data_IF_821531587199
#
_entry.id   IF_821531587199
#
_cell.length_a   1.000
_cell.length_b   1.000
_cell.length_c   1.000
_cell.angle_alpha   90.00
_cell.angle_beta   90.00
_cell.angle_gamma   90.00
#
_symmetry.space_group_name_H-M   'P 1'
#
loop_
_entity.id
_entity.type
_entity.pdbx_description
1 polymer ?
#
# COMPACT_ATOMS: atom_id res chain seq x y z
N UNK A 1 -29.03 1.47 24.22
CA UNK A 1 -28.35 0.56 23.98
C UNK A 1 -27.41 -0.26 24.82
N UNK A 2 -26.95 -1.12 24.65
CA UNK A 2 -25.91 -1.76 26.12
C UNK A 2 -24.51 -1.82 25.63
N UNK A 3 -24.14 -1.39 26.65
CA UNK A 3 -22.70 -1.09 26.77
C UNK A 3 -21.85 -2.50 27.65
N UNK A 4 -20.75 -3.15 27.13
CA UNK A 4 -19.92 -4.03 27.54
C UNK A 4 -19.54 -3.32 28.44
N UNK A 5 -20.03 -4.17 30.03
CA UNK A 5 -19.23 -3.90 31.23
C UNK A 5 -17.86 -3.63 31.65
N UNK A 6 -17.46 -3.40 32.26
CA UNK A 6 -15.46 -2.99 32.47
C UNK A 6 -15.03 -4.39 33.28
N UNK A 7 -16.20 -4.96 34.50
CA UNK A 7 -15.76 -5.79 34.98
C UNK A 7 -15.64 -7.56 34.65
N UNK A 8 -16.51 -7.71 33.65
CA UNK A 8 -16.85 -8.75 32.95
C UNK A 8 -15.36 -8.85 31.71
N UNK A 9 -15.30 -7.67 31.15
CA UNK A 9 -14.17 -7.50 30.11
C UNK A 9 -12.55 -7.77 30.97
N UNK A 10 -12.74 -7.23 32.37
CA UNK A 10 -11.32 -7.45 33.06
C UNK A 10 -11.23 -8.86 33.14
N UNK A 11 -12.32 -9.46 33.64
CA UNK A 11 -12.33 -10.87 34.21
C UNK A 11 -11.91 -11.97 33.21
N UNK A 12 -12.20 -11.13 31.61
CA UNK A 12 -11.46 -12.02 30.78
C UNK A 12 -10.13 -11.78 30.22
N UNK A 13 -9.85 -10.94 30.37
CA UNK A 13 -8.50 -10.09 29.99
C UNK A 13 -7.50 -10.66 30.95
N UNK A 14 -7.81 -10.44 32.13
CA UNK A 14 -7.03 -11.71 33.48
C UNK A 14 -6.86 -12.79 33.31
N UNK A 15 -7.76 -13.43 32.93
CA UNK A 15 -7.75 -15.35 32.52
C UNK A 15 -6.93 -15.56 31.40
N UNK A 16 -7.15 -14.56 30.30
CA UNK A 16 -6.20 -14.71 29.24
C UNK A 16 -4.81 -14.40 28.97
N UNK A 17 -4.91 -13.67 29.76
CA UNK A 17 -3.05 -13.59 30.42
C UNK A 17 -2.46 -14.57 32.23
N UNK A 18 -3.44 -15.37 32.29
CA UNK A 18 -2.95 -15.90 33.70
C UNK A 18 -1.88 -16.81 33.27
N UNK A 19 -1.89 -17.54 32.48
CA UNK A 19 -1.16 -18.59 31.82
C UNK A 19 -0.08 -18.29 30.60
N UNK A 20 0.08 -16.87 30.40
CA UNK A 20 0.97 -16.62 29.66
C UNK A 20 2.50 -15.95 30.03
N UNK A 21 3.19 -17.13 29.57
CA UNK A 21 4.35 -17.33 29.36
C UNK A 21 5.43 -15.92 29.17
N UNK A 22 4.83 -15.31 28.39
CA UNK A 22 5.41 -13.88 27.65
C UNK A 22 5.25 -12.69 28.71
N UNK A 23 6.60 -12.09 28.80
CA UNK A 23 6.55 -10.94 29.90
C UNK A 23 5.85 -9.75 29.34
N UNK A 24 5.25 -9.15 30.28
CA UNK A 24 4.68 -7.55 30.06
C UNK A 24 4.67 -6.86 29.28
N UNK A 25 6.25 -6.55 29.03
CA UNK A 25 6.60 -5.36 28.28
C UNK A 25 6.61 -6.04 26.80
N UNK A 26 6.40 -7.39 26.52
CA UNK A 26 6.39 -7.97 25.46
C UNK A 26 4.79 -8.22 25.03
N UNK A 27 3.70 -7.82 25.76
CA UNK A 27 2.35 -7.93 25.45
C UNK A 27 1.94 -6.65 24.80
N UNK A 28 0.68 -7.04 24.13
CA UNK A 28 0.43 -5.73 23.74
C UNK A 28 -1.41 -5.96 23.78
N UNK A 29 -2.38 -5.46 24.53
CA UNK A 29 -3.82 -5.32 24.57
C UNK A 29 -4.35 -3.99 23.94
N UNK A 30 -5.33 -4.14 22.63
CA UNK A 30 -5.51 -3.61 21.63
C UNK A 30 -6.82 -3.95 21.33
N UNK A 31 -7.65 -2.57 21.61
CA UNK A 31 -8.94 -2.59 21.21
C UNK A 31 -9.57 -2.07 19.75
N UNK A 32 -10.15 -2.56 18.98
CA UNK A 32 -10.31 -2.54 17.78
C UNK A 32 -11.71 -1.37 18.10
N UNK A 33 -11.55 -0.42 17.19
CA UNK A 33 -12.44 0.64 17.94
C UNK A 33 -12.24 1.70 16.57
N UNK A 34 -13.52 2.26 15.74
CA UNK A 34 -13.09 3.09 15.00
C UNK A 34 -12.54 4.42 15.37
N UNK A 35 -12.27 4.53 16.47
CA UNK A 35 -11.55 6.06 16.71
C UNK A 35 -10.41 5.83 17.45
N UNK A 36 -9.87 4.66 17.30
CA UNK A 36 -8.60 4.32 16.97
C UNK A 36 -7.20 4.83 15.83
N UNK A 37 -5.94 4.36 16.05
CA UNK A 37 -5.12 5.05 14.94
C UNK A 37 -5.50 3.79 13.82
N UNK A 38 -5.41 4.47 12.56
CA UNK A 38 -5.77 3.44 11.25
C UNK A 38 -4.47 2.54 11.30
N UNK A 39 -4.87 1.33 10.82
CA UNK A 39 -3.91 -0.05 11.12
C UNK A 39 -3.40 0.76 9.38
N UNK A 40 -1.91 0.09 9.28
CA UNK A 40 -1.17 0.17 8.11
C UNK A 40 -0.04 -0.97 8.31
N UNK A 41 0.45 -1.49 7.44
CA UNK A 41 1.40 -2.26 6.90
C UNK A 41 2.79 -1.71 8.08
N UNK A 42 3.23 -0.50 7.99
CA UNK A 42 4.06 0.06 8.92
C UNK A 42 3.83 -0.60 10.59
N UNK A 43 2.45 -0.01 10.80
CA UNK A 43 2.33 -0.75 12.01
C UNK A 43 2.05 -2.37 12.44
N UNK A 44 1.80 -2.83 11.33
CA UNK A 44 1.59 -4.57 11.69
C UNK A 44 2.91 -4.72 11.82
N UNK A 45 4.10 -4.04 10.85
CA UNK A 45 5.47 -4.78 11.01
C UNK A 45 5.92 -4.18 12.63
N UNK A 46 5.70 -3.03 13.56
CA UNK A 46 5.86 -2.76 14.23
C UNK A 46 5.49 -3.78 15.42
N UNK A 47 4.19 -3.92 15.24
CA UNK A 47 3.38 -5.02 15.94
C UNK A 47 4.65 -6.15 16.49
N UNK A 48 4.17 -6.75 15.03
CA UNK A 48 5.52 -8.23 14.96
C UNK A 48 6.98 -7.85 15.22
N UNK A 49 7.58 -6.45 15.53
CA UNK A 49 8.85 -6.81 15.60
C UNK A 49 8.68 -6.35 17.40
N UNK A 50 7.81 -5.54 17.77
CA UNK A 50 7.84 -5.24 19.26
C UNK A 50 7.34 -5.95 20.64
N UNK A 51 6.37 -7.12 19.99
CA UNK A 51 5.91 -7.76 20.88
C UNK A 51 5.77 -9.60 20.31
N UNK A 52 5.29 -10.10 21.48
CA UNK A 52 5.50 -11.56 20.93
C UNK A 52 3.94 -12.28 21.38
N UNK A 53 3.01 -11.51 22.11
CA UNK A 53 1.48 -11.59 22.31
C UNK A 53 0.83 -10.20 22.08
N UNK A 54 -0.24 -10.40 21.37
CA UNK A 54 -1.39 -9.30 21.12
C UNK A 54 -2.63 -9.67 21.78
N UNK A 55 -3.29 -9.25 22.61
CA UNK A 55 -4.71 -9.13 22.41
C UNK A 55 -5.62 -8.65 22.15
N UNK A 56 -6.13 -8.90 21.30
CA UNK A 56 -7.10 -8.34 20.46
C UNK A 56 -8.38 -8.30 20.95
N UNK A 57 -9.34 -6.74 21.69
CA UNK A 57 -10.33 -6.70 21.98
C UNK A 57 -11.11 -6.41 21.65
N UNK A 58 -12.30 -6.82 21.22
CA UNK A 58 -13.47 -7.05 20.38
C UNK A 58 -14.69 -6.10 20.61
N UNK A 59 -14.91 -4.90 20.32
CA UNK A 59 -16.46 -4.22 21.26
C UNK A 59 -18.13 -4.81 20.14
N UNK A 60 -18.82 -4.93 20.82
CA UNK A 60 -19.90 -4.69 20.39
C UNK A 60 -21.29 -3.93 21.05
N UNK A 61 -22.21 -4.00 20.20
CA UNK A 61 -23.31 -2.80 20.67
C UNK A 61 -22.91 -1.42 20.44
N UNK A 62 -22.86 -0.94 22.02
CA UNK A 62 -23.07 0.61 21.68
C UNK A 62 -21.39 0.51 22.09
N UNK A 63 -20.80 0.28 22.28
CA UNK A 63 -18.99 0.16 22.82
C UNK A 63 -18.73 -1.08 24.07
N UNK A 64 -17.53 -0.15 23.92
CA UNK A 64 -17.24 -0.83 25.75
C UNK A 64 -17.20 0.44 26.75
N UNK A 65 -17.10 0.03 28.39
CA UNK A 65 -17.07 0.77 29.15
C UNK A 65 -15.93 1.29 28.96
N UNK A 66 -15.84 2.83 29.20
CA UNK A 66 -14.13 3.91 28.91
C UNK A 66 -13.08 3.21 30.12
N UNK A 67 -13.97 3.14 31.56
CA UNK A 67 -12.62 2.85 32.39
C UNK A 67 -12.25 1.77 31.80
N UNK A 68 -12.66 0.68 31.71
CA UNK A 68 -11.71 -0.43 31.10
C UNK A 68 -10.59 -0.37 29.94
N UNK A 69 -11.15 0.51 29.30
CA UNK A 69 -10.49 1.14 27.54
C UNK A 69 -9.25 2.07 28.69
N UNK A 70 -9.43 2.93 29.61
CA UNK A 70 -8.50 3.36 30.36
C UNK A 70 -7.58 2.47 31.56
N UNK A 71 -7.68 1.58 31.72
CA UNK A 71 -7.17 0.80 33.03
C UNK A 71 -6.32 -0.17 32.13
N UNK A 72 -7.13 -0.75 30.97
CA UNK A 72 -6.69 -2.13 30.20
C UNK A 72 -6.26 -2.50 29.12
N UNK A 73 -6.71 -1.18 28.56
CA UNK A 73 -5.96 -1.45 27.05
C UNK A 73 -4.55 -0.37 26.51
N UNK A 74 -3.63 -1.09 25.93
CA UNK A 74 -2.40 -0.29 25.59
C UNK A 74 -2.87 0.69 24.68
N UNK A 75 -3.83 0.73 23.21
CA UNK A 75 -4.02 0.97 22.68
C UNK A 75 -5.37 0.68 21.81
N UNK A 76 -5.46 1.76 20.60
CA UNK A 76 -6.77 1.61 20.24
C UNK A 76 -6.15 1.54 18.41
N UNK A 77 -7.06 0.38 17.54
CA UNK A 77 -6.60 0.56 16.08
C UNK A 77 -7.78 0.66 15.55
N UNK A 78 -8.20 1.45 14.26
CA UNK A 78 -9.00 1.26 13.36
C UNK A 78 -8.58 0.47 12.22
N UNK A 79 -9.41 -0.43 11.37
CA UNK A 79 -9.26 -0.63 10.44
C UNK A 79 -9.52 0.14 8.77
N UNK A 80 -10.38 1.24 9.63
CA UNK A 80 -10.82 2.20 8.31
C UNK A 80 -12.02 2.99 8.83
N UNK A 81 -11.90 4.62 8.00
CA UNK A 81 -13.29 5.03 8.45
C UNK A 81 -14.25 4.71 8.14
N UNK A 82 -14.77 3.61 8.53
CA UNK A 82 -15.88 3.11 8.71
C UNK A 82 -16.26 2.13 9.91
N UNK A 83 -17.86 2.10 10.30
CA UNK A 83 -18.44 1.17 11.81
C UNK A 83 -18.96 0.09 11.44
N UNK A 84 -18.17 -1.04 11.77
CA UNK A 84 -18.68 -2.45 11.79
C UNK A 84 -19.48 -3.11 12.94
N UNK A 85 -20.69 -4.21 12.91
CA UNK A 85 -20.97 -4.27 13.95
C UNK A 85 -20.45 -4.96 15.13
N UNK A 86 -19.16 -5.59 15.30
CA UNK A 86 -18.25 -5.68 15.89
C UNK A 86 -16.98 -5.77 15.91
N UNK A 87 -15.93 -6.22 16.53
CA UNK A 87 -14.53 -5.62 16.49
C UNK A 87 -13.93 -6.91 15.91
N UNK A 88 -14.43 -8.03 15.65
CA UNK A 88 -13.89 -9.59 15.51
C UNK A 88 -13.38 -9.49 14.16
N UNK A 89 -13.95 -8.50 12.58
CA UNK A 89 -13.51 -8.63 11.43
C UNK A 89 -12.28 -7.67 11.18
N UNK A 90 -11.95 -6.60 12.37
CA UNK A 90 -10.59 -5.96 12.78
C UNK A 90 -9.77 -6.48 13.01
N UNK A 91 -9.89 -7.52 14.20
CA UNK A 91 -8.96 -8.56 14.51
C UNK A 91 -8.87 -9.54 13.80
N UNK A 92 -9.66 -9.93 12.86
CA UNK A 92 -9.02 -10.78 11.65
C UNK A 92 -8.22 -10.30 11.18
N UNK A 93 -8.27 -8.82 10.36
CA UNK A 93 -7.77 -8.43 9.47
C UNK A 93 -6.29 -7.85 10.10
N UNK A 94 -5.90 -7.61 11.57
CA UNK A 94 -5.05 -7.44 12.25
C UNK A 94 -4.12 -8.54 12.44
N UNK A 95 -4.85 -10.14 12.96
CA UNK A 95 -4.09 -11.27 12.84
C UNK A 95 -3.55 -11.68 11.72
N UNK A 96 -4.16 -11.32 10.50
CA UNK A 96 -3.48 -11.81 9.48
C UNK A 96 -2.24 -11.11 8.89
N UNK A 97 -2.49 -9.59 9.04
CA UNK A 97 -1.26 -9.31 8.56
C UNK A 97 0.07 -8.98 9.56
N UNK A 98 -0.31 -9.32 10.32
CA UNK A 98 0.59 -9.71 11.97
C UNK A 98 1.47 -10.75 11.89
N UNK A 99 0.25 -12.66 11.48
CA UNK A 99 0.81 -13.43 11.59
C UNK A 99 1.15 -13.88 10.41
N UNK A 100 1.22 -13.44 8.75
CA UNK A 100 2.13 -13.56 7.56
C UNK A 100 3.71 -13.26 7.70
N UNK A 101 3.28 -12.52 8.39
CA UNK A 101 5.11 -11.55 8.71
C UNK A 101 5.70 -12.79 9.66
N UNK A 102 5.04 -13.73 10.56
CA UNK A 102 5.95 -14.51 11.91
C UNK A 102 6.88 -16.11 10.62
N UNK A 103 7.65 -15.85 11.26
CA UNK A 103 8.59 -17.27 10.72
C UNK A 103 8.04 -18.50 10.42
N UNK A 104 7.83 -19.33 9.54
CA UNK A 104 7.10 -20.38 8.78
C UNK A 104 5.67 -20.49 9.07
N UNK A 105 4.84 -18.78 8.86
CA UNK A 105 3.47 -18.68 8.20
C UNK A 105 3.54 -18.93 7.04
N UNK A 106 4.38 -18.03 6.13
CA UNK A 106 4.35 -18.42 4.53
C UNK A 106 6.17 -18.75 4.59
N UNK A 107 5.72 -19.35 3.11
CA UNK A 107 7.13 -20.17 2.68
C UNK A 107 8.24 -19.53 2.78
N UNK A 108 8.44 -18.37 2.22
CA UNK A 108 9.42 -17.39 2.37
C UNK A 108 9.34 -15.90 2.56
N UNK A 109 9.91 -15.13 3.43
CA UNK A 109 10.04 -13.69 3.54
C UNK A 109 9.57 -12.80 2.24
N UNK A 110 9.92 -13.62 1.00
CA UNK A 110 9.78 -12.85 -0.32
C UNK A 110 8.46 -12.89 -0.78
N UNK A 111 7.30 -13.75 0.12
CA UNK A 111 6.31 -13.48 -0.17
C UNK A 111 5.40 -12.38 0.17
N UNK A 112 6.46 -11.86 0.84
CA UNK A 112 5.41 -10.15 1.57
C UNK A 112 6.48 -9.19 0.99
N UNK A 113 7.57 -9.16 1.47
CA UNK A 113 8.79 -8.38 1.47
C UNK A 113 8.73 -7.25 0.23
N UNK A 114 8.14 -8.29 -1.34
CA UNK A 114 7.96 -7.52 -2.37
C UNK A 114 6.46 -6.73 -2.53
N UNK A 115 5.94 -7.12 -1.26
CA UNK A 115 4.31 -6.63 -1.78
C UNK A 115 3.99 -5.40 -1.85
N UNK A 116 2.59 -4.75 -1.89
CA UNK A 116 1.96 -2.92 -1.87
C UNK A 116 2.54 -2.80 -0.53
N UNK A 117 2.77 -1.57 0.00
CA UNK A 117 3.06 -0.87 0.88
C UNK A 117 4.33 -1.29 2.01
N UNK A 118 5.07 -2.31 1.78
CA UNK A 118 6.05 -2.91 2.36
C UNK A 118 7.39 -2.02 2.70
N UNK A 119 7.63 -1.70 1.14
CA UNK A 119 8.29 -0.52 0.62
C UNK A 119 8.18 1.11 0.76
N UNK A 120 6.53 0.84 0.95
CA UNK A 120 6.28 2.53 0.48
C UNK A 120 5.83 3.23 -1.13
N UNK A 121 5.89 1.77 -1.67
CA UNK A 121 5.00 1.49 -3.06
C UNK A 121 3.87 0.23 -3.02
N UNK A 122 3.60 0.61 -4.72
CA UNK A 122 2.48 -0.56 -5.06
C UNK A 122 3.66 -1.19 -5.49
N UNK A 123 2.61 -2.80 -5.40
CA UNK A 123 3.37 -3.61 -6.29
C UNK A 123 3.26 -3.76 -7.86
N UNK A 124 4.04 -4.15 -8.69
CA UNK A 124 3.78 -4.30 -9.81
C UNK A 124 2.62 -5.42 -10.32
N UNK A 125 1.97 -4.93 -12.07
CA UNK A 125 1.44 -5.75 -12.54
C UNK A 125 1.30 -7.54 -12.30
N UNK A 126 0.82 -8.49 -12.08
CA UNK A 126 1.22 -9.53 -11.92
C UNK A 126 0.73 -9.89 -13.13
N UNK A 127 0.79 -11.54 -13.67
CA UNK A 127 0.81 -12.09 -14.77
C UNK A 127 0.88 -13.58 -15.22
N UNK A 128 -0.38 -14.38 -15.86
CA UNK A 128 -0.59 -15.52 -15.72
C UNK A 128 -0.93 -16.30 -16.88
N UNK A 129 -1.07 -17.47 -17.25
CA UNK A 129 -1.52 -17.94 -18.38
C UNK A 129 -2.99 -17.90 -18.53
N UNK A 130 -3.98 -18.06 -20.18
CA UNK A 130 -2.85 -17.74 -21.61
C UNK A 130 -1.66 -16.39 -21.40
N UNK A 131 -0.90 -16.44 -22.22
CA UNK A 131 0.16 -16.06 -22.72
C UNK A 131 -0.82 -14.40 -23.20
N UNK A 132 -1.79 -14.61 -24.46
CA UNK A 132 -2.62 -13.74 -24.38
C UNK A 132 -4.33 -14.41 -24.32
N UNK A 133 -5.21 -13.16 -23.79
CA UNK A 133 -6.39 -13.24 -23.05
C UNK A 133 -7.21 -11.90 -23.46
N UNK A 134 -7.95 -12.14 -24.23
CA UNK A 134 -8.66 -11.43 -25.04
C UNK A 134 -7.89 -10.13 -26.00
N UNK A 135 -7.09 -10.57 -26.93
CA UNK A 135 -6.06 -9.60 -27.65
C UNK A 135 -5.22 -8.87 -26.66
N UNK A 136 -5.28 -9.23 -25.08
CA UNK A 136 -4.12 -8.46 -24.55
C UNK A 136 -3.08 -9.25 -24.11
N UNK A 137 -1.94 -9.09 -24.53
CA UNK A 137 -0.83 -10.02 -24.49
C UNK A 137 0.22 -9.76 -22.98
N UNK A 138 0.58 -10.78 -22.66
CA UNK A 138 1.79 -10.56 -21.35
C UNK A 138 2.95 -10.00 -22.27
N UNK A 139 3.76 -9.20 -21.32
CA UNK A 139 4.86 -8.00 -21.98
C UNK A 139 6.06 -8.88 -22.27
N UNK A 140 6.37 -8.51 -23.26
CA UNK A 140 7.48 -9.40 -23.79
C UNK A 140 8.72 -9.63 -22.78
N UNK A 141 8.87 -8.36 -22.14
CA UNK A 141 10.31 -8.71 -21.27
C UNK A 141 10.01 -9.65 -19.79
N UNK A 142 8.84 -10.28 -19.77
CA UNK A 142 8.63 -11.01 -18.83
C UNK A 142 8.48 -12.63 -18.79
N UNK A 143 8.43 -12.67 -20.87
CA UNK A 143 8.99 -13.97 -21.31
C UNK A 143 10.27 -14.55 -21.90
N UNK A 144 11.10 -12.95 -21.67
CA UNK A 144 12.25 -13.45 -22.42
C UNK A 144 13.40 -13.70 -21.27
N UNK A 145 12.84 -14.06 -20.25
CA UNK A 145 13.71 -14.65 -19.32
C UNK A 145 15.24 -14.10 -18.53
N UNK A 146 15.50 -12.72 -19.13
CA UNK A 146 16.54 -11.71 -18.66
C UNK A 146 16.07 -11.17 -17.51
N UNK A 147 16.50 -11.89 -16.20
CA UNK A 147 16.25 -11.16 -14.97
C UNK A 147 16.34 -9.86 -14.59
N UNK A 148 17.08 -9.04 -14.82
CA UNK A 148 18.11 -7.80 -14.98
C UNK A 148 16.84 -7.02 -15.87
N UNK A 149 16.30 -7.45 -16.74
CA UNK A 149 15.62 -6.37 -17.74
C UNK A 149 14.01 -6.22 -17.35
N UNK A 150 13.83 -8.11 -16.33
CA UNK A 150 12.07 -7.79 -15.75
C UNK A 150 12.63 -7.10 -14.13
N UNK A 151 13.51 -7.26 -13.60
CA UNK A 151 13.52 -6.35 -12.67
C UNK A 151 13.43 -4.80 -12.91
N UNK A 152 13.93 -4.26 -13.87
CA UNK A 152 13.50 -3.08 -14.31
C UNK A 152 12.67 -3.02 -14.86
N UNK A 153 11.82 -3.70 -15.41
CA UNK A 153 10.28 -3.36 -15.62
C UNK A 153 9.35 -3.54 -14.51
N UNK A 154 9.90 -4.16 -13.48
CA UNK A 154 8.99 -4.57 -12.21
C UNK A 154 9.13 -3.29 -11.48
N UNK A 155 10.09 -2.66 -11.21
CA UNK A 155 10.52 -1.06 -10.88
C UNK A 155 9.83 -0.18 -11.35
N UNK A 156 10.00 -0.23 -12.73
CA UNK A 156 9.56 0.80 -12.92
C UNK A 156 7.78 0.56 -13.56
N UNK A 157 6.90 0.25 -13.31
CA UNK A 157 5.79 -0.48 -13.22
C UNK A 157 5.28 -0.19 -11.40
N UNK A 158 5.75 -0.44 -10.80
CA UNK A 158 5.27 -0.51 -9.15
C UNK A 158 5.55 1.14 -9.08
N UNK A 159 6.66 1.76 -9.55
CA UNK A 159 6.71 3.53 -9.59
C UNK A 159 5.65 3.97 -10.49
N UNK A 160 5.31 3.52 -11.37
CA UNK A 160 3.88 4.06 -12.37
C UNK A 160 2.82 4.08 -11.81
N UNK A 161 2.48 2.69 -11.07
CA UNK A 161 1.05 2.58 -10.92
C UNK A 161 1.16 3.79 -8.91
N UNK A 162 2.21 3.37 -8.53
CA UNK A 162 1.86 4.03 -7.14
C UNK A 162 2.05 5.82 -7.63
N UNK A 163 2.35 6.04 -8.51
CA UNK A 163 1.97 7.76 -8.83
C UNK A 163 0.96 8.29 -9.68
N UNK A 164 0.17 7.00 -9.94
CA UNK A 164 -1.59 7.03 -10.60
C UNK A 164 -2.40 7.05 -9.40
N UNK A 165 -2.19 5.79 -9.01
CA UNK A 165 -3.19 5.11 -8.08
C UNK A 165 -3.01 6.12 -6.44
N UNK A 166 -1.66 5.73 -6.34
CA UNK A 166 -1.68 6.59 -4.48
C UNK A 166 0.06 7.29 -4.32
N UNK A 167 -0.35 8.48 -5.37
CA UNK A 167 0.59 9.48 -4.91
C UNK A 167 0.92 9.96 -3.63
N UNK A 168 0.22 9.73 -2.88
CA UNK A 168 0.08 10.09 -1.31
C UNK A 168 1.60 9.36 -0.53
N UNK A 169 1.24 7.97 -1.23
CA UNK A 169 2.90 7.02 -0.43
C UNK A 169 4.47 7.59 -0.72
N UNK A 170 4.45 8.79 -1.81
CA UNK A 170 5.74 9.87 -1.99
C UNK A 170 5.93 10.77 -0.95
N UNK A 171 4.96 10.47 -0.08
CA UNK A 171 4.72 11.86 0.95
C UNK A 171 5.30 11.45 1.99
N UNK A 172 4.63 9.95 2.31
CA UNK A 172 5.11 8.82 3.45
C UNK A 172 6.16 8.87 3.29
N UNK A 173 6.88 7.93 2.18
CA UNK A 173 8.10 7.47 1.75
C UNK A 173 8.57 7.99 0.59
N UNK A 174 9.47 8.99 0.78
CA UNK A 174 9.99 9.94 -0.50
C UNK A 174 10.73 8.92 -1.20
N UNK A 175 10.79 9.35 -2.74
CA UNK A 175 11.78 8.44 -3.45
C UNK A 175 12.79 8.57 -3.36
N UNK A 176 14.35 7.90 -3.11
CA UNK A 176 15.64 7.76 -3.38
C UNK A 176 15.72 8.53 -4.53
N UNK A 177 16.94 8.80 -4.81
CA UNK A 177 17.74 9.67 -6.15
C UNK A 177 17.58 8.66 -7.47
N UNK A 178 17.45 7.53 -7.76
CA UNK A 178 17.52 6.75 -8.64
C UNK A 178 15.60 6.95 -9.06
N UNK A 179 15.41 6.03 -7.78
CA UNK A 179 13.36 6.47 -8.09
C UNK A 179 12.89 7.64 -8.98
N UNK A 180 13.47 8.96 -8.26
CA UNK A 180 13.35 9.87 -8.58
C UNK A 180 13.54 10.12 -10.36
N UNK A 181 14.84 10.11 -10.50
CA UNK A 181 15.00 10.32 -11.99
C UNK A 181 14.03 9.06 -13.18
N UNK A 182 13.69 7.87 -12.67
CA UNK A 182 12.61 7.13 -13.20
C UNK A 182 11.39 7.75 -13.39
N UNK A 183 11.00 8.54 -12.02
CA UNK A 183 9.53 9.04 -12.18
C UNK A 183 9.41 10.30 -13.05
N UNK A 184 10.84 11.00 -12.78
CA UNK A 184 10.80 11.88 -14.22
C UNK A 184 10.64 11.39 -15.91
N UNK A 185 11.56 10.25 -16.07
CA UNK A 185 11.35 9.44 -16.95
C UNK A 185 9.70 9.46 -17.31
N UNK A 186 9.44 8.28 -15.97
CA UNK A 186 7.66 8.62 -16.30
C UNK A 186 6.74 9.36 -16.60
N UNK A 187 7.08 10.33 -16.04
CA UNK A 187 5.94 11.53 -16.30
C UNK A 187 6.46 12.82 -17.64
N UNK A 188 7.54 12.06 -17.79
CA UNK A 188 8.00 12.88 -19.65
C UNK A 188 7.35 11.39 -20.87
N UNK A 189 7.26 10.48 -20.60
CA UNK A 189 6.90 9.79 -21.37
C UNK A 189 5.24 9.67 -21.32
N UNK A 190 4.80 9.70 -19.99
CA UNK A 190 3.10 9.66 -20.29
C UNK A 190 2.37 11.49 -20.40
N UNK A 191 3.28 12.09 -20.95
CA UNK A 191 2.85 13.67 -20.98
C UNK A 191 2.95 13.69 -22.44
N UNK A 192 3.92 12.70 -22.89
CA UNK A 192 3.97 12.17 -24.23
C UNK A 192 2.38 12.35 -25.56
N UNK A 193 1.90 12.73 -26.42
CA UNK A 193 0.77 12.56 -27.29
C UNK A 193 1.08 10.81 -27.56
N UNK A 194 0.39 10.02 -27.12
CA UNK A 194 0.25 8.79 -27.69
C UNK A 194 0.04 8.93 -29.21
N UNK A 195 0.92 9.07 -30.40
CA UNK A 195 0.50 8.87 -31.67
C UNK A 195 -0.30 7.48 -32.06
N UNK A 196 -1.84 7.77 -32.09
CA UNK A 196 -2.73 6.53 -32.27
C UNK A 196 -2.30 5.69 -33.86
N UNK A 197 -2.22 6.90 -34.84
CA UNK A 197 -1.22 6.50 -35.68
C UNK A 197 0.08 7.22 -36.20
N UNK A 198 0.90 6.40 -37.15
CA UNK A 198 2.19 7.33 -37.52
C UNK A 198 1.39 8.68 -38.33
N UNK A 199 2.29 9.59 -38.09
CA UNK A 199 2.17 10.38 -38.60
C UNK A 199 2.16 10.77 -40.18
N UNK A 200 1.02 11.32 -41.04
CA UNK A 200 1.03 10.93 -42.54
C UNK A 200 2.12 11.96 -42.67
N UNK A 201 3.31 12.02 -43.02
CA UNK A 201 4.40 12.83 -43.55
C UNK A 201 3.74 13.58 -45.33
N UNK A 202 3.62 14.61 -45.33
CA UNK A 202 3.16 15.13 -46.39
C UNK A 202 4.11 16.33 -46.60
N UNK A 203 4.59 17.01 -48.17
CA UNK A 203 4.83 18.41 -47.90
C UNK A 203 4.13 19.29 -47.45
N UNK A 204 4.47 20.26 -46.78
CA UNK A 204 3.79 21.42 -46.24
C UNK A 204 3.15 22.31 -47.22
N UNK A 205 1.87 22.73 -47.16
CA UNK A 205 1.29 23.79 -47.88
C UNK A 205 1.16 25.08 -47.15
N UNK A 206 1.12 25.95 -48.07
CA UNK A 206 1.34 27.60 -47.52
C UNK A 206 -0.06 27.46 -46.30
N UNK A 207 -1.18 26.91 -46.28
CA UNK A 207 -2.20 27.02 -45.66
C UNK A 207 -1.55 26.19 -44.21
N UNK A 208 -0.55 25.43 -44.14
CA UNK A 208 0.54 24.75 -42.85
C UNK A 208 0.65 26.19 -42.19
N UNK A 209 1.33 26.85 -42.87
CA UNK A 209 1.75 27.94 -42.51
C UNK A 209 1.85 28.64 -40.93
N UNK A 210 0.71 29.08 -40.62
CA UNK A 210 0.20 29.63 -39.24
C UNK A 210 0.26 28.37 -38.03
N UNK A 211 0.28 27.04 -38.22
CA UNK A 211 0.05 25.87 -37.25
C UNK A 211 1.64 25.75 -37.18
N UNK A 212 2.71 25.85 -38.46
CA UNK A 212 4.43 25.65 -37.71
C UNK A 212 4.94 26.79 -37.73
N UNK A 213 4.50 28.57 -37.63
CA UNK A 213 4.59 28.99 -36.52
C UNK A 213 4.62 29.00 -35.40
N UNK A 214 3.08 28.61 -35.02
CA UNK A 214 3.00 28.65 -33.73
C UNK A 214 3.65 27.54 -32.94
N UNK A 215 4.04 26.52 -33.81
CA UNK A 215 4.76 25.27 -32.98
C UNK A 215 6.27 26.19 -32.81
N UNK A 216 6.53 27.01 -33.84
CA UNK A 216 7.85 27.09 -33.87
C UNK A 216 8.16 28.77 -32.79
N UNK A 217 7.57 29.23 -32.15
CA UNK A 217 7.53 30.27 -31.46
C UNK A 217 7.97 30.20 -30.37
N UNK A 218 7.68 28.90 -29.70
CA UNK A 218 8.41 28.11 -27.87
C UNK A 218 9.78 28.02 -28.00
N UNK A 219 10.25 27.46 -29.29
CA UNK A 219 11.63 27.56 -29.46
C UNK A 219 12.39 28.78 -29.72
N UNK A 220 11.62 29.50 -30.28
CA UNK A 220 12.54 31.24 -30.17
C UNK A 220 13.05 31.74 -28.84
N UNK A 221 11.80 31.40 -27.90
CA UNK A 221 12.07 31.77 -26.64
C UNK A 221 13.13 31.20 -25.69
N UNK A 222 13.61 30.06 -26.04
CA UNK A 222 14.51 29.09 -25.27
C UNK A 222 15.60 29.72 -25.97
N UNK A 223 16.15 30.01 -27.46
CA UNK A 223 17.58 30.48 -27.76
C UNK A 223 17.86 32.10 -27.94
N UNK A 224 16.90 32.64 -26.89
CA UNK A 224 17.16 34.30 -26.04
C UNK A 224 17.87 34.48 -25.22
N UNK A 225 18.28 33.24 -24.06
CA UNK A 225 18.66 33.17 -22.85
C UNK A 225 19.93 32.99 -22.79
#
# INVERSE_FOLDING_TARGET
>A
GQVMMAQPLKSCLDAALADSAVPAPRRRVIYLSPQGQTFTQAKARQLKADYDQLVLVCGHYEGVDERFIEACVDEELSIGDFVLTGGELGAMVVTDCVCRMVPGVLSDTECYTGESHWAGRLEYPQYTRPETWEGRTVPEVLRGGNHAEITAWRTRQSLERTLVKRPDLFRETPPTPDEQRLLDKIRRDRSRPQLTEPPVCRPAAADDLPAILAIAQPARQYLRR
#
